data_IF_546551471618
#
_entry.id   IF_546551471618
#
_cell.length_a   1.000
_cell.length_b   1.000
_cell.length_c   1.000
_cell.angle_alpha   90.00
_cell.angle_beta   90.00
_cell.angle_gamma   90.00
#
_symmetry.space_group_name_H-M   'P 1'
#
loop_
_entity.id
_entity.type
_entity.pdbx_description
1 polymer ?
#
# COMPACT_ATOMS: atom_id res chain seq x y z
N UNK A 1 28.57 1.49 18.85
CA UNK A 1 27.91 1.74 17.21
C UNK A 1 26.51 1.68 17.72
N UNK A 2 26.02 3.05 17.26
CA UNK A 2 24.72 3.55 17.76
C UNK A 2 23.60 2.65 17.02
N UNK A 3 22.55 2.32 17.85
CA UNK A 3 21.63 1.28 17.41
C UNK A 3 21.05 2.13 16.16
N UNK A 4 20.99 0.76 15.00
CA UNK A 4 20.48 1.35 13.98
C UNK A 4 19.01 1.80 13.77
N UNK A 5 18.86 3.32 14.13
CA UNK A 5 17.60 3.67 14.20
C UNK A 5 16.54 3.10 13.30
N UNK A 6 15.45 1.90 13.32
CA UNK A 6 14.72 1.46 12.47
C UNK A 6 14.42 2.43 11.53
N UNK A 7 14.11 2.11 10.14
CA UNK A 7 13.52 3.21 9.41
C UNK A 7 12.18 3.58 9.49
N UNK A 8 11.52 4.76 9.25
CA UNK A 8 10.69 5.16 10.04
C UNK A 8 9.27 4.55 9.18
N UNK A 9 9.31 4.19 7.88
CA UNK A 9 8.40 3.36 7.05
C UNK A 9 8.71 2.03 7.91
N UNK A 10 8.90 1.54 8.22
CA UNK A 10 8.82 0.17 9.03
C UNK A 10 8.04 0.06 10.37
N UNK A 11 7.27 1.60 10.78
CA UNK A 11 6.48 1.50 11.65
C UNK A 11 5.55 0.40 12.09
N UNK A 12 4.89 -0.03 10.94
CA UNK A 12 3.31 -1.02 11.06
C UNK A 12 4.12 -2.51 10.92
N UNK A 13 4.87 -2.89 10.24
CA UNK A 13 5.52 -3.75 9.38
C UNK A 13 6.53 -3.98 8.97
N UNK A 14 7.26 -5.01 9.00
CA UNK A 14 8.93 -5.12 8.45
C UNK A 14 8.10 -5.82 6.75
N UNK A 15 8.57 -5.06 5.94
CA UNK A 15 8.43 -5.52 4.39
C UNK A 15 9.32 -4.97 3.36
N UNK A 16 9.73 -5.28 1.96
CA UNK A 16 10.56 -4.78 1.65
C UNK A 16 9.72 -4.04 0.77
N UNK A 17 10.29 -2.91 0.79
CA UNK A 17 9.93 -1.39 0.24
C UNK A 17 10.41 -1.66 -1.08
N UNK A 18 11.82 -2.10 -1.35
CA UNK A 18 12.24 -1.65 -2.89
C UNK A 18 11.64 -2.91 -3.92
N UNK A 19 11.35 -3.94 -3.21
CA UNK A 19 10.16 -4.92 -4.13
C UNK A 19 8.73 -4.19 -4.21
N UNK A 20 8.17 -3.63 -3.64
CA UNK A 20 6.98 -2.77 -3.42
C UNK A 20 7.34 -1.25 -4.61
N UNK A 21 8.37 -1.57 -4.97
CA UNK A 21 8.52 0.15 -5.70
C UNK A 21 8.71 -0.54 -7.36
N UNK A 22 9.55 -1.46 -6.89
CA UNK A 22 9.65 -2.33 -8.64
C UNK A 22 8.32 -2.76 -9.15
N UNK A 23 7.67 -3.17 -7.83
CA UNK A 23 5.97 -4.16 -8.51
C UNK A 23 5.25 -2.55 -9.48
N UNK A 24 5.45 -1.49 -8.28
CA UNK A 24 4.74 -0.04 -8.65
C UNK A 24 5.26 0.28 -10.16
N UNK A 25 6.32 0.31 -10.27
CA UNK A 25 7.07 0.23 -11.83
C UNK A 25 6.62 -0.19 -13.11
N UNK A 26 6.69 -1.75 -12.36
CA UNK A 26 6.11 -2.56 -13.60
C UNK A 26 4.78 -2.61 -13.67
N UNK A 27 4.02 -2.36 -12.89
CA UNK A 27 2.22 -2.34 -12.79
C UNK A 27 2.12 -0.83 -13.82
N UNK A 28 3.09 0.38 -13.43
CA UNK A 28 3.53 1.53 -14.25
C UNK A 28 3.93 1.42 -16.07
N UNK A 29 4.14 0.99 -16.29
CA UNK A 29 4.78 0.65 -17.13
C UNK A 29 6.35 1.04 -17.40
N UNK A 30 7.18 0.68 -16.35
CA UNK A 30 8.21 0.80 -15.82
C UNK A 30 8.93 2.31 -15.73
N UNK A 31 7.77 2.96 -15.46
CA UNK A 31 8.56 4.24 -14.95
C UNK A 31 8.96 4.30 -13.82
N UNK A 32 9.76 4.85 -13.24
CA UNK A 32 10.83 4.73 -12.22
C UNK A 32 9.93 5.58 -10.96
N UNK A 33 9.98 4.70 -9.23
CA UNK A 33 9.20 5.35 -8.75
C UNK A 33 10.53 5.49 -7.16
N UNK A 34 9.68 5.88 -6.47
CA UNK A 34 10.24 6.05 -5.15
C UNK A 34 9.80 5.63 -3.99
N UNK A 35 10.28 4.96 -2.91
CA UNK A 35 9.68 4.87 -1.78
C UNK A 35 10.42 5.14 -0.81
N UNK A 36 10.31 6.02 -0.16
CA UNK A 36 11.21 6.89 0.62
C UNK A 36 10.89 6.53 2.12
N UNK A 37 12.19 5.77 2.21
CA UNK A 37 12.23 5.21 3.87
C UNK A 37 12.13 5.86 5.39
N UNK A 38 12.56 7.09 4.91
CA UNK A 38 12.43 8.04 5.81
C UNK A 38 10.77 8.48 6.40
N UNK A 39 10.08 8.09 5.29
CA UNK A 39 8.72 8.79 4.98
C UNK A 39 7.90 7.85 6.81
N UNK A 40 7.17 8.45 7.25
CA UNK A 40 6.09 7.33 8.36
C UNK A 40 4.79 7.41 7.62
N UNK A 41 4.38 6.29 7.76
CA UNK A 41 2.99 5.65 7.09
C UNK A 41 1.89 6.28 7.64
N UNK A 42 1.06 6.88 6.89
CA UNK A 42 -0.33 7.18 7.08
C UNK A 42 -0.77 6.01 8.08
N UNK A 43 -1.79 6.38 9.06
CA UNK A 43 -2.39 5.33 9.56
C UNK A 43 -4.06 5.68 9.91
N UNK A 44 -4.84 5.09 9.13
CA UNK A 44 -6.11 5.26 10.12
C UNK A 44 -6.46 3.78 11.15
N UNK A 45 -7.53 3.70 11.27
CA UNK A 45 -7.51 2.89 12.65
C UNK A 45 -7.43 1.27 11.97
N UNK A 46 -8.06 1.01 10.77
CA UNK A 46 -7.48 -0.39 10.52
C UNK A 46 -6.22 -0.79 9.57
N UNK A 47 -6.02 0.46 9.39
CA UNK A 47 -4.61 0.50 8.00
C UNK A 47 -3.99 1.42 7.76
N UNK A 48 -2.45 1.04 7.55
CA UNK A 48 -1.91 1.80 7.16
C UNK A 48 -1.47 1.86 5.71
N UNK A 49 -0.69 2.81 5.57
CA UNK A 49 -0.29 3.36 3.99
C UNK A 49 1.04 3.92 3.85
N UNK A 50 1.78 3.52 2.79
CA UNK A 50 2.67 4.72 2.19
C UNK A 50 2.49 4.84 1.13
N UNK A 51 3.20 6.36 0.81
CA UNK A 51 3.21 6.87 -0.79
C UNK A 51 4.37 6.39 -1.84
N UNK A 52 4.26 6.40 -2.93
CA UNK A 52 5.07 6.13 -3.78
C UNK A 52 4.99 7.19 -4.75
N UNK A 53 6.33 7.94 -5.05
CA UNK A 53 6.36 8.75 -6.05
C UNK A 53 6.88 8.28 -7.23
N UNK A 54 6.40 8.52 -8.34
CA UNK A 54 6.80 8.64 -9.46
C UNK A 54 7.57 9.98 -10.48
N UNK A 55 8.49 9.02 -11.02
CA UNK A 55 9.47 10.11 -11.35
C UNK A 55 8.18 11.50 -13.19
N UNK A 56 7.13 11.10 -13.03
CA UNK A 56 6.14 11.72 -13.67
C UNK A 56 5.51 12.16 -12.56
N UNK A 57 5.77 13.04 -11.57
CA UNK A 57 5.01 13.05 -10.45
C UNK A 57 3.48 12.86 -9.80
N UNK A 58 2.99 11.51 -10.64
CA UNK A 58 1.93 10.81 -10.41
C UNK A 58 2.36 10.07 -8.56
N UNK A 59 1.78 9.97 -7.98
CA UNK A 59 1.54 9.47 -6.84
C UNK A 59 0.48 7.79 -6.51
N UNK A 60 0.99 6.87 -6.10
CA UNK A 60 0.04 6.01 -5.31
C UNK A 60 0.19 5.74 -4.15
N UNK A 61 -0.81 5.06 -3.44
CA UNK A 61 -0.77 4.50 -2.48
C UNK A 61 -0.72 2.99 -2.40
N UNK A 62 0.16 2.62 -1.13
CA UNK A 62 0.56 1.34 -0.38
C UNK A 62 -0.16 1.13 0.53
N UNK A 63 -1.14 -0.04 0.52
CA UNK A 63 -2.11 0.12 1.60
C UNK A 63 -2.11 -1.48 2.25
N UNK A 64 -1.93 -1.66 3.51
CA UNK A 64 -2.17 -3.22 4.30
C UNK A 64 -2.75 -2.79 5.86
N UNK A 65 -3.41 -3.81 5.93
CA UNK A 65 -3.85 -3.66 7.37
C UNK A 65 -3.07 -3.93 8.63
N UNK A 66 -3.41 -2.85 9.58
CA UNK A 66 -2.30 -4.04 10.55
C UNK A 66 -2.51 -4.83 11.31
N UNK A 67 -1.96 -5.48 11.80
CA UNK A 67 -1.89 -6.70 12.09
C UNK A 67 -2.66 -6.76 13.61
N UNK A 68 -3.30 -7.46 14.11
CA UNK A 68 -4.59 -7.49 15.46
C UNK A 68 -4.52 -9.11 15.62
N UNK A 69 -4.77 -9.09 16.69
CA UNK A 69 -4.52 -10.54 17.57
C UNK A 69 -6.06 -11.27 17.49
N UNK A 70 -6.73 -10.39 16.97
CA UNK A 70 -8.43 -10.63 16.88
C UNK A 70 -8.58 -11.42 15.22
N UNK A 71 -7.76 -10.92 14.37
CA UNK A 71 -7.68 -10.77 12.94
C UNK A 71 -6.87 -11.83 12.48
N UNK A 72 -6.88 -13.36 12.14
CA UNK A 72 -6.17 -14.45 11.25
C UNK A 72 -6.30 -14.01 10.33
N UNK A 73 -5.30 -13.80 9.45
CA UNK A 73 -4.47 -13.72 8.38
C UNK A 73 -5.34 -13.80 7.33
N UNK A 74 -6.02 -15.52 6.88
CA UNK A 74 -7.25 -15.67 6.26
C UNK A 74 -7.92 -14.63 5.53
N UNK A 75 -8.62 -14.28 7.02
CA UNK A 75 -9.33 -13.23 6.74
C UNK A 75 -9.24 -11.77 6.66
N UNK A 76 -7.99 -11.38 6.68
CA UNK A 76 -7.41 -10.04 5.97
C UNK A 76 -7.51 -10.33 4.89
N UNK A 77 -6.64 -11.51 4.35
CA UNK A 77 -6.54 -11.26 2.47
C UNK A 77 -8.07 -11.34 2.02
N UNK A 78 -8.93 -12.34 2.80
CA UNK A 78 -10.69 -12.06 2.29
C UNK A 78 -11.01 -11.16 2.57
N UNK A 79 -11.00 -10.01 3.36
CA UNK A 79 -11.39 -8.85 3.70
C UNK A 79 -10.62 -7.99 2.33
N UNK A 80 -9.58 -8.07 2.17
CA UNK A 80 -8.29 -7.01 1.26
C UNK A 80 -9.28 -7.49 -0.34
N UNK A 81 -9.58 -9.15 -0.35
CA UNK A 81 -10.61 -9.41 -1.85
C UNK A 81 -11.33 -8.57 -2.08
N UNK A 82 -12.13 -8.27 -0.66
CA UNK A 82 -13.52 -7.80 -1.04
C UNK A 82 -13.73 -6.76 -0.95
N UNK A 83 -12.99 -5.83 -0.30
CA UNK A 83 -12.36 -3.87 -0.77
C UNK A 83 -12.25 -3.63 -2.19
N UNK A 84 -11.12 -4.73 -2.48
CA UNK A 84 -10.44 -4.49 -4.49
C UNK A 84 -11.69 -4.32 -4.88
N UNK A 85 -12.33 -5.89 -4.60
CA UNK A 85 -13.81 -6.29 -5.69
C UNK A 85 -14.46 -4.84 -5.58
N UNK A 86 -14.98 -4.43 -4.57
CA UNK A 86 -15.92 -3.33 -4.03
C UNK A 86 -15.64 -1.98 -5.00
N UNK A 87 -14.21 -1.72 -5.08
CA UNK A 87 -14.13 -0.21 -5.32
C UNK A 87 -14.09 -0.56 -6.92
N UNK A 88 -13.54 -1.77 -7.73
CA UNK A 88 -13.73 -2.33 -8.94
C UNK A 88 -15.15 -2.23 -9.10
N UNK A 89 -16.22 -2.70 -8.56
CA UNK A 89 -17.98 -2.82 -8.70
C UNK A 89 -18.15 -1.58 -8.84
N UNK A 90 -17.65 -0.55 -7.91
CA UNK A 90 -18.48 1.06 -7.44
C UNK A 90 -17.30 1.63 -9.38
N UNK A 91 -16.77 1.65 -9.52
CA UNK A 91 -16.16 2.69 -10.45
C UNK A 91 -16.74 1.25 -11.79
N UNK A 92 -17.32 0.67 -12.15
CA UNK A 92 -17.90 -0.12 -12.71
C UNK A 92 -19.50 0.08 -13.31
N UNK A 93 -20.00 0.76 -12.20
CA UNK A 93 -21.31 0.28 -11.85
C UNK A 93 -21.79 1.97 -10.98
N UNK A 94 -21.48 2.75 -10.95
CA UNK A 94 -21.31 3.91 -10.05
C UNK A 94 -20.94 5.25 -10.61
N UNK A 95 -21.04 6.65 -10.47
CA UNK A 95 -20.20 7.68 -10.74
C UNK A 95 -19.47 8.25 -9.58
N UNK A 96 -19.65 7.56 -8.23
CA UNK A 96 -18.85 7.63 -6.92
C UNK A 96 -17.66 7.98 -7.61
N UNK A 97 -16.66 8.89 -7.39
CA UNK A 97 -15.34 8.74 -7.42
C UNK A 97 -14.90 7.88 -6.55
N UNK A 98 -13.98 6.40 -6.96
CA UNK A 98 -13.23 6.03 -5.85
C UNK A 98 -11.90 5.42 -6.85
N UNK A 99 -10.96 5.71 -5.78
CA UNK A 99 -9.35 5.29 -6.34
C UNK A 99 -8.89 4.01 -7.14
N UNK A 100 -8.31 3.81 -7.91
CA UNK A 100 -7.98 2.55 -9.00
C UNK A 100 -7.11 1.58 -7.92
N UNK A 101 -7.91 0.27 -8.40
CA UNK A 101 -7.02 -0.86 -7.97
C UNK A 101 -5.97 -1.12 -8.62
N UNK A 102 -4.54 -1.13 -8.67
CA UNK A 102 -4.04 -1.42 -10.00
C UNK A 102 -3.07 -3.38 -9.40
N UNK A 103 -3.47 -3.30 -8.09
CA UNK A 103 -3.16 -4.48 -7.79
C UNK A 103 -3.32 -5.02 -6.23
N UNK A 104 -3.94 -6.16 -5.75
CA UNK A 104 -3.72 -6.49 -4.34
C UNK A 104 -3.07 -8.16 -4.33
N UNK A 105 -2.69 -8.23 -2.91
CA UNK A 105 -2.11 -9.33 -2.16
C UNK A 105 -2.17 -9.88 -1.03
#
# INVERSE_FOLDING_TARGET
MSPSSKQNIFTYADFDHEAVCRRASTLRQGIPCTCDPSQRPASGSFNWAIFILFADGVQWVFRSPHQRTFMPLDLGVKLLASEAATLRYLKAHSDIPVPEVYDYW
#
